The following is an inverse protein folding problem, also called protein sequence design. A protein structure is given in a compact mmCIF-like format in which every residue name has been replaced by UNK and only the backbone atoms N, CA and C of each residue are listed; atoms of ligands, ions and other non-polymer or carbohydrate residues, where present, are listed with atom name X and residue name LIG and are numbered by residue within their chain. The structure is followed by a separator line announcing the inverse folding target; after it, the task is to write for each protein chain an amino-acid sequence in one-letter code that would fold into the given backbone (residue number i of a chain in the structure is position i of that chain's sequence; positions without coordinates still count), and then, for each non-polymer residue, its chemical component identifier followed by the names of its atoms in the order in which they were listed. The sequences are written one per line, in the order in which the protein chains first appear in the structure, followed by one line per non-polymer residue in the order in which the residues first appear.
data_IF_490393521244
#
_entry.id   IF_490393521244
#
_cell.length_a   1.000
_cell.length_b   1.000
_cell.length_c   1.000
_cell.angle_alpha   90.00
_cell.angle_beta   90.00
_cell.angle_gamma   90.00
#
_symmetry.space_group_name_H-M   'P 1'
#
loop_
_entity.id
_entity.type
_entity.pdbx_description
1 polymer ?
#
# COMPACT_ATOMS: atom_id res chain seq x y z
N UNK A 1 -12.61 19.20 19.96
CA UNK A 1 -13.04 18.98 18.72
C UNK A 1 -11.83 18.67 17.36
N UNK A 2 -11.90 17.31 16.91
CA UNK A 2 -11.26 16.99 16.07
C UNK A 2 -11.71 17.89 14.42
N UNK A 3 -10.75 18.68 13.61
CA UNK A 3 -11.07 19.41 12.83
C UNK A 3 -10.59 18.66 11.19
N UNK A 4 -11.39 17.42 10.60
CA UNK A 4 -10.61 17.41 9.05
C UNK A 4 -10.79 18.58 8.54
N UNK A 5 -9.90 18.54 7.55
CA UNK A 5 -9.69 18.96 6.27
C UNK A 5 -9.90 18.48 4.94
N UNK A 6 -10.52 18.71 3.55
CA UNK A 6 -10.28 18.58 2.62
C UNK A 6 -9.29 19.07 1.40
N UNK A 7 -8.59 19.09 0.93
CA UNK A 7 -8.07 19.91 -0.17
C UNK A 7 -8.10 19.12 -1.65
N UNK A 8 -8.42 19.95 -2.93
CA UNK A 8 -8.44 19.18 -3.82
C UNK A 8 -7.41 19.86 -4.57
N UNK A 9 -6.98 19.23 -5.29
CA UNK A 9 -5.80 19.83 -6.67
C UNK A 9 -6.20 20.38 -7.88
N UNK A 10 -5.58 21.29 -8.31
CA UNK A 10 -5.98 21.06 -9.96
C UNK A 10 -5.80 20.19 -10.95
N UNK A 11 -5.12 18.46 -10.68
CA UNK A 11 -5.25 17.72 -11.25
C UNK A 11 -6.38 16.82 -10.69
N UNK A 12 -6.89 17.17 -9.69
CA UNK A 12 -7.94 15.92 -9.83
C UNK A 12 -7.53 15.25 -8.21
N UNK A 13 -6.12 15.38 -7.19
CA UNK A 13 -6.01 14.96 -6.81
C UNK A 13 -6.31 15.80 -4.80
N UNK A 14 -6.62 14.29 -4.13
CA UNK A 14 -7.35 15.07 -3.11
C UNK A 14 -6.26 14.81 -1.44
N UNK A 15 -6.39 15.52 -0.70
CA UNK A 15 -5.70 15.75 0.83
C UNK A 15 -6.52 15.92 1.80
N UNK A 16 -6.59 14.68 2.59
CA UNK A 16 -7.56 14.94 3.68
C UNK A 16 -6.35 15.01 4.81
N UNK A 17 -6.69 15.64 5.46
CA UNK A 17 -5.96 15.87 7.05
C UNK A 17 -6.88 16.23 8.01
N UNK A 18 -6.60 15.30 9.27
CA UNK A 18 -7.27 15.39 10.85
C UNK A 18 -5.71 15.42 11.56
N UNK A 19 -6.21 17.13 12.06
CA UNK A 19 -5.55 16.69 13.36
C UNK A 19 -5.93 16.23 14.61
N UNK A 20 -5.04 15.53 15.36
CA UNK A 20 -5.57 14.96 16.85
C UNK A 20 -4.62 15.68 17.40
N UNK A 21 -4.92 17.21 18.28
CA UNK A 21 -3.68 17.44 19.59
C UNK A 21 -3.76 16.62 20.52
N UNK A 22 -2.38 16.53 21.32
CA UNK A 22 -1.66 15.53 21.82
C UNK A 22 -0.91 14.61 21.72
N UNK A 23 -1.57 13.94 20.69
CA UNK A 23 -1.00 12.83 19.64
C UNK A 23 0.26 12.97 19.09
N UNK A 24 1.49 12.24 19.46
CA UNK A 24 2.84 12.45 18.92
C UNK A 24 3.03 11.35 17.90
N UNK A 25 2.26 10.79 17.00
CA UNK A 25 2.01 9.37 16.09
C UNK A 25 1.10 10.42 15.21
N UNK A 26 1.62 9.92 14.09
CA UNK A 26 0.81 10.11 12.64
C UNK A 26 0.72 8.94 12.18
N UNK A 27 -0.39 8.94 11.84
CA UNK A 27 -1.05 7.85 9.93
C UNK A 27 -0.88 8.52 9.06
N UNK A 28 -0.35 8.51 7.88
CA UNK A 28 0.05 8.92 6.85
C UNK A 28 -0.03 7.60 5.65
N UNK A 29 -0.98 7.82 4.21
CA UNK A 29 -1.32 6.98 3.37
C UNK A 29 -1.77 7.37 1.91
N UNK A 30 -1.49 6.62 1.01
CA UNK A 30 -2.16 7.00 -0.36
C UNK A 30 -3.32 5.79 -0.67
N UNK A 31 -4.24 6.35 -1.34
CA UNK A 31 -5.32 5.81 -1.67
C UNK A 31 -5.96 5.73 -2.85
N UNK A 32 -5.51 4.48 -4.06
CA UNK A 32 -6.05 4.62 -5.43
C UNK A 32 -7.22 3.86 -5.41
N UNK A 33 -8.28 4.43 -5.77
CA UNK A 33 -9.30 4.15 -6.30
C UNK A 33 -9.34 3.00 -7.55
N UNK A 34 -8.39 1.88 -7.34
CA UNK A 34 -8.48 0.91 -8.25
C UNK A 34 -8.59 -0.48 -7.41
N UNK A 35 -9.18 -1.06 -7.36
CA UNK A 35 -9.06 -2.68 -6.73
C UNK A 35 -9.53 -3.98 -7.99
N UNK A 36 -9.64 -4.89 -7.30
CA UNK A 36 -10.36 -6.22 -8.06
C UNK A 36 -11.53 -5.75 -8.86
N UNK A 37 -12.67 -5.47 -8.65
CA UNK A 37 -13.70 -4.69 -9.40
C UNK A 37 -13.58 -4.59 -10.40
N UNK A 38 -12.26 -3.11 -10.62
CA UNK A 38 -11.77 -2.41 -11.82
C UNK A 38 -11.29 -3.42 -12.65
N UNK A 39 -10.92 -4.68 -12.39
CA UNK A 39 -9.85 -5.50 -13.43
C UNK A 39 -10.88 -6.10 -14.83
N UNK A 40 -10.18 -6.38 -15.51
CA UNK A 40 -11.04 -7.26 -16.68
C UNK A 40 -10.40 -8.67 -16.03
N UNK A 41 -11.40 -9.66 -16.97
CA UNK A 41 -11.07 -11.11 -16.55
C UNK A 41 -9.80 -11.51 -16.99
N UNK A 42 -8.99 -11.19 -17.95
CA UNK A 42 -7.86 -11.53 -18.19
C UNK A 42 -6.79 -10.88 -17.37
N UNK A 43 -6.99 -9.91 -16.47
CA UNK A 43 -6.19 -8.97 -15.39
C UNK A 43 -6.70 -9.18 -13.84
N UNK A 44 -7.18 -10.44 -13.70
CA UNK A 44 -7.66 -11.13 -12.43
C UNK A 44 -6.46 -11.04 -11.39
N UNK A 45 -6.42 -10.18 -10.50
CA UNK A 45 -5.32 -10.18 -9.36
C UNK A 45 -4.27 -9.10 -10.17
N UNK A 46 -4.49 -8.33 -10.47
CA UNK A 46 -3.21 -7.52 -10.85
C UNK A 46 -3.12 -6.47 -10.19
N UNK A 47 -4.33 -6.12 -9.79
CA UNK A 47 -4.21 -5.29 -8.53
C UNK A 47 -3.32 -5.29 -7.19
N UNK A 48 -3.45 -7.02 -6.67
CA UNK A 48 -3.12 -7.92 -5.88
C UNK A 48 -1.57 -7.97 -5.82
N UNK A 49 -1.12 -8.42 -6.79
CA UNK A 49 0.45 -7.99 -7.43
C UNK A 49 0.64 -7.22 -7.49
N UNK A 50 0.46 -5.93 -8.25
CA UNK A 50 1.26 -4.67 -7.88
C UNK A 50 1.59 -4.29 -6.26
N UNK A 51 0.11 -4.52 -5.63
CA UNK A 51 0.53 -4.14 -4.27
C UNK A 51 1.74 -5.25 -3.69
N UNK A 52 2.10 -6.44 -3.73
CA UNK A 52 3.62 -7.02 -3.22
C UNK A 52 4.74 -6.57 -3.84
N UNK A 53 4.49 -5.93 -5.56
CA UNK A 53 5.80 -5.22 -6.18
C UNK A 53 6.31 -4.38 -6.25
N UNK A 54 4.95 -3.21 -5.32
CA UNK A 54 5.73 -2.36 -4.75
C UNK A 54 6.20 -1.94 -3.39
N UNK A 55 6.79 -3.13 -2.71
CA UNK A 55 7.69 -3.54 -1.82
C UNK A 55 9.05 -3.88 -2.52
N UNK A 56 9.34 -4.48 -3.46
CA UNK A 56 10.13 -5.63 -4.47
C UNK A 56 11.59 -4.52 -4.81
N UNK A 57 11.14 -3.37 -4.31
CA UNK A 57 12.37 -2.35 -4.63
C UNK A 57 11.80 -1.09 -5.61
N UNK A 58 12.54 -0.11 -5.66
CA UNK A 58 12.52 1.16 -6.19
C UNK A 58 14.15 1.47 -6.73
N UNK A 59 14.36 2.47 -7.70
CA UNK A 59 15.22 2.52 -7.88
C UNK A 59 16.49 3.45 -7.23
N UNK A 60 16.04 3.76 -5.99
CA UNK A 60 16.11 4.29 -4.68
C UNK A 60 16.73 3.71 -3.58
N UNK A 61 15.59 2.90 -3.34
CA UNK A 61 15.41 1.71 -1.97
C UNK A 61 15.70 -0.05 -2.65
N UNK A 62 16.52 -0.58 -1.58
CA UNK A 62 16.10 -2.05 -2.03
C UNK A 62 14.72 -2.34 -1.20
N UNK A 63 14.03 -3.35 -1.59
CA UNK A 63 13.06 -4.24 -0.52
C UNK A 63 13.48 -4.19 0.89
N UNK A 64 14.60 -4.43 1.23
CA UNK A 64 15.37 -4.53 2.78
C UNK A 64 14.97 -2.62 3.42
N UNK A 65 15.21 -1.83 2.48
CA UNK A 65 15.82 -0.67 2.66
C UNK A 65 14.38 0.12 3.12
N UNK A 66 13.33 -0.07 1.86
CA UNK A 66 11.81 0.21 2.05
C UNK A 66 11.21 -0.34 3.39
N UNK A 67 11.85 -1.16 3.87
CA UNK A 67 11.48 -1.61 5.35
C UNK A 67 12.24 -0.77 6.45
N UNK A 68 13.39 -1.05 6.46
CA UNK A 68 14.56 -0.48 7.65
C UNK A 68 14.19 0.85 7.93
N UNK A 69 13.99 1.52 6.18
CA UNK A 69 13.59 3.16 6.66
C UNK A 69 12.41 3.92 7.78
N UNK A 70 11.26 2.78 7.30
CA UNK A 70 10.42 2.51 8.61
C UNK A 70 10.19 2.65 9.88
N UNK A 71 11.69 0.96 10.03
CA UNK A 71 11.35 0.26 11.00
C UNK A 71 12.43 0.95 11.81
N UNK A 72 13.60 1.79 11.39
CA UNK A 72 14.63 2.60 11.86
C UNK A 72 13.91 3.58 12.69
N UNK A 73 12.94 4.61 12.67
CA UNK A 73 12.50 4.92 13.10
C UNK A 73 11.30 4.66 14.62
N UNK A 74 10.85 3.69 14.61
CA UNK A 74 9.63 2.97 14.81
C UNK A 74 8.48 3.27 14.35
N UNK A 75 8.62 3.02 13.31
CA UNK A 75 7.19 3.27 12.67
C UNK A 75 6.63 1.68 12.14
N UNK A 76 5.70 1.71 11.29
CA UNK A 76 5.08 0.50 10.38
C UNK A 76 4.88 0.66 9.02
N UNK A 77 4.64 -0.29 7.73
CA UNK A 77 4.11 0.26 6.96
C UNK A 77 3.73 -1.05 6.33
N UNK A 78 2.79 -0.55 5.11
CA UNK A 78 1.84 -1.76 4.90
C UNK A 78 1.14 -1.07 4.18
N UNK A 79 0.24 -2.24 3.18
CA UNK A 79 -0.63 -1.72 2.20
C UNK A 79 -1.98 -3.14 2.07
N UNK A 80 -2.66 -2.55 1.00
CA UNK A 80 -3.73 -3.59 1.34
C UNK A 80 -4.40 -3.50 -0.23
N UNK A 81 -4.93 -4.22 -0.73
CA UNK A 81 -5.68 -4.23 -2.05
C UNK A 81 -7.19 -4.84 -1.43
N UNK A 82 -8.47 -3.93 -1.67
CA UNK A 82 -9.55 -4.94 -1.61
C UNK A 82 -10.26 -4.51 -3.21
N UNK A 83 -11.60 -4.32 -2.85
CA UNK A 83 -12.77 -4.81 -4.71
C UNK A 83 -12.24 -3.46 -5.14
N UNK A 84 -12.51 -2.45 -3.97
CA UNK A 84 -12.60 -0.75 -4.40
C UNK A 84 -11.18 -0.15 -4.60
N UNK A 85 -10.43 -0.05 -3.99
CA UNK A 85 -9.12 0.15 -3.65
C UNK A 85 -8.17 -0.44 -3.72
N UNK A 86 -7.03 0.35 -3.28
CA UNK A 86 -5.14 -0.32 -2.71
C UNK A 86 -5.04 0.84 -1.99
N UNK A 87 -4.68 0.74 -0.82
CA UNK A 87 -4.26 1.62 -0.05
C UNK A 87 -2.40 1.04 0.35
N UNK A 88 -1.73 2.02 0.58
CA UNK A 88 -0.09 2.37 1.17
C UNK A 88 -0.13 3.05 2.35
N UNK A 89 0.41 2.45 3.28
CA UNK A 89 -0.16 3.60 4.33
C UNK A 89 1.14 3.16 5.55
N UNK A 90 1.32 4.31 6.24
CA UNK A 90 2.32 4.09 7.44
C UNK A 90 1.66 4.29 8.82
N UNK A 91 2.53 4.35 9.82
CA UNK A 91 2.27 4.94 11.27
C UNK A 91 3.52 5.05 11.71
N UNK A 92 3.65 6.43 12.15
CA UNK A 92 5.31 6.91 12.18
C UNK A 92 5.04 7.62 13.69
N UNK A 93 6.49 8.54 14.13
CA UNK A 93 6.21 10.00 14.70
C UNK A 93 5.71 10.88 14.11
N UNK A 94 5.71 11.80 14.91
CA UNK A 94 5.26 13.36 13.76
C UNK A 94 6.49 13.64 13.54
N UNK A 95 7.40 13.63 13.49
CA UNK A 95 9.01 14.65 13.38
C UNK A 95 9.11 13.40 11.73
N UNK A 96 8.47 12.21 11.60
CA UNK A 96 8.62 11.37 10.79
C UNK A 96 7.65 11.07 9.45
N UNK A 97 6.75 11.97 9.15
CA UNK A 97 5.75 12.03 8.41
C UNK A 97 6.49 11.92 7.49
N UNK A 98 7.21 13.34 6.98
CA UNK A 98 8.25 13.40 6.06
C UNK A 98 8.84 12.33 4.79
N UNK A 99 9.51 11.45 5.79
CA UNK A 99 10.01 10.12 5.79
C UNK A 99 8.93 9.28 5.27
N UNK A 100 7.84 8.97 5.48
CA UNK A 100 6.68 8.08 5.44
C UNK A 100 6.41 8.31 4.49
N UNK A 101 6.28 9.71 3.75
CA UNK A 101 5.22 10.30 2.50
C UNK A 101 6.55 10.16 1.07
N UNK A 102 7.48 10.21 1.95
CA UNK A 102 8.68 9.87 0.56
C UNK A 102 9.14 7.96 0.28
N UNK A 103 8.80 7.70 1.25
CA UNK A 103 8.65 6.34 1.14
C UNK A 103 7.29 5.69 0.47
N UNK A 104 7.01 6.10 0.71
CA UNK A 104 5.24 5.90 0.24
C UNK A 104 4.98 5.91 -1.24
N UNK A 105 5.48 7.46 -1.33
CA UNK A 105 5.18 7.62 -2.48
C UNK A 105 6.45 7.39 -3.60
N UNK A 106 7.50 7.09 -3.12
CA UNK A 106 8.63 6.42 -3.90
C UNK A 106 7.94 4.87 -4.63
N UNK A 107 7.52 3.91 -3.29
CA UNK A 107 7.28 2.55 -3.80
C UNK A 107 6.04 2.45 -4.42
N UNK A 108 5.14 3.44 -4.56
CA UNK A 108 3.60 3.45 -5.42
C UNK A 108 4.15 4.32 -6.94
N UNK A 109 5.16 5.23 -7.43
CA UNK A 109 5.62 6.09 -8.16
C UNK A 109 6.66 5.35 -9.21
N UNK A 110 7.70 4.66 -7.90
CA UNK A 110 9.04 3.88 -8.93
C UNK A 110 9.00 2.70 -8.73
N UNK A 111 8.19 1.67 -8.38
CA UNK A 111 8.38 0.52 -8.77
C UNK A 111 9.15 -0.15 -9.67
N UNK A 112 10.47 -0.85 -9.35
CA UNK A 112 11.07 -1.54 -10.56
C UNK A 112 10.62 -2.77 -11.15
N UNK A 113 9.79 -3.20 -11.17
CA UNK A 113 9.34 -4.31 -11.83
C UNK A 113 10.53 -5.54 -12.25
N UNK A 114 11.15 -5.71 -11.06
CA UNK A 114 12.65 -6.79 -11.40
C UNK A 114 12.04 -7.86 -11.97
N UNK A 115 12.12 -8.44 -12.96
CA UNK A 115 11.79 -9.84 -13.99
C UNK A 115 11.69 -11.10 -12.73
N UNK A 116 12.89 -11.32 -12.05
CA UNK A 116 12.90 -11.90 -11.21
C UNK A 116 12.16 -12.21 -9.90
N UNK A 117 11.82 -10.98 -9.55
CA UNK A 117 11.05 -10.92 -8.26
C UNK A 117 9.38 -10.89 -8.67
N UNK A 118 9.15 -10.74 -10.20
CA UNK A 118 7.79 -11.24 -10.63
C UNK A 118 7.80 -12.81 -10.24
N UNK A 119 9.04 -13.05 -10.79
CA UNK A 119 8.46 -14.41 -10.97
C UNK A 119 8.64 -15.28 -9.70
N UNK A 120 9.05 -14.78 -8.55
CA UNK A 120 9.00 -15.14 -6.95
C UNK A 120 7.21 -14.60 -6.51
N UNK A 121 6.92 -13.75 -7.02
CA UNK A 121 5.94 -12.96 -6.06
C UNK A 121 4.72 -13.69 -7.12
N UNK A 122 4.51 -14.63 -8.43
CA UNK A 122 3.51 -15.09 -9.05
C UNK A 122 3.70 -16.53 -7.96
N UNK A 123 4.40 -16.99 -7.77
CA UNK A 123 4.61 -18.07 -6.73
C UNK A 123 3.80 -17.67 -5.68
N UNK A 124 4.15 -16.96 -4.70
CA UNK A 124 3.53 -16.50 -3.47
C UNK A 124 2.27 -15.98 -4.05
N UNK A 125 1.76 -15.31 -4.45
CA UNK A 125 0.16 -15.01 -4.52
C UNK A 125 -0.29 -16.35 -5.33
N UNK A 126 -0.08 -17.30 -5.98
CA UNK A 126 -0.63 -18.43 -6.40
C UNK A 126 -0.87 -19.08 -5.10
N UNK A 127 0.35 -18.95 -3.98
CA UNK A 127 0.41 -20.12 -2.87
C UNK A 127 -0.98 -19.58 -1.60
N UNK A 128 -1.21 -17.98 -1.82
CA UNK A 128 -1.86 -17.25 -0.96
C UNK A 128 -3.47 -17.14 -1.56
N UNK A 129 -3.48 -17.08 -2.68
CA UNK A 129 -4.90 -17.68 -3.47
C UNK A 129 -5.54 -19.42 -3.02
N UNK A 130 -4.49 -20.25 -3.07
CA UNK A 130 -4.40 -21.49 -2.91
C UNK A 130 -5.86 -21.62 -1.30
N UNK A 131 -4.14 -20.94 -0.35
CA UNK A 131 -4.28 -21.07 0.93
C UNK A 131 -6.06 -20.30 1.06
N UNK A 132 -6.53 -19.03 0.60
CA UNK A 132 -7.80 -18.54 1.09
C UNK A 132 -8.90 -19.65 0.37
N UNK A 133 -8.53 -20.62 -0.96
CA UNK A 133 -9.74 -21.53 -1.33
C UNK A 133 -9.94 -22.49 -0.42
N UNK A 134 -8.86 -22.76 0.38
CA UNK A 134 -9.04 -23.97 1.59
C UNK A 134 -9.26 -23.37 2.61
N UNK A 135 -9.97 -22.15 2.74
CA UNK A 135 -10.45 -21.72 4.28
C UNK A 135 -11.58 -20.87 3.84
N UNK A 136 -12.37 -21.60 4.37
CA UNK A 136 -14.05 -21.60 4.44
C UNK A 136 -14.74 -20.23 4.42
N UNK A 137 -14.28 -19.52 5.51
CA UNK A 137 -14.12 -18.16 5.94
C UNK A 137 -13.69 -17.46 5.46
N UNK A 138 -12.99 -17.50 4.14
CA UNK A 138 -12.54 -16.46 2.93
C UNK A 138 -13.82 -16.80 1.63
N UNK A 139 -13.57 -17.92 1.74
CA UNK A 139 -14.68 -18.29 0.54
C UNK A 139 -16.39 -17.69 0.69
N UNK A 140 -16.54 -17.48 1.82
CA UNK A 140 -18.30 -17.29 1.52
C UNK A 140 -18.38 -15.96 1.58
N UNK A 141 -17.73 -15.27 1.94
CA UNK A 141 -17.67 -13.75 1.18
C UNK A 141 -17.72 -13.62 -0.62
N UNK A 142 -17.15 -14.55 -0.92
CA UNK A 142 -17.20 -14.69 -2.83
C UNK A 142 -18.89 -15.30 -3.24
N UNK A 143 -19.25 -16.13 -2.48
CA UNK A 143 -20.93 -16.03 -2.83
C UNK A 143 -21.89 -15.11 -2.47
#
# INVERSE_FOLDING_TARGET
MTSSRLTTLPNGFRIVTEAMPGLKSASVGVWVTAGGRHERAEQNGIAHFLEHMAFKGTARRSSLRIAEEIEDVGGYINAYTSREMTAYYARVLEDDVALALDVIGDIVLNPLFDPNEIEVERHVILQETGQALDTPDDIIFDW
#
